data_IF_624266487090
#
_entry.id   IF_624266487090
#
_cell.length_a   1.000
_cell.length_b   1.000
_cell.length_c   1.000
_cell.angle_alpha   90.00
_cell.angle_beta   90.00
_cell.angle_gamma   90.00
#
_symmetry.space_group_name_H-M   'P 1'
#
loop_
_entity.id
_entity.type
_entity.pdbx_description
1 polymer ?
#
# COMPACT_ATOMS: atom_id res chain seq x y z
N UNK A 1 -12.79 -12.32 27.58
CA UNK A 1 -11.56 -12.08 26.37
C UNK A 1 -12.10 -11.14 25.47
N UNK A 2 -11.73 -9.70 25.25
CA UNK A 2 -11.73 -8.96 23.89
C UNK A 2 -11.84 -9.61 22.47
N UNK A 3 -12.23 -9.87 21.59
CA UNK A 3 -12.03 -10.60 20.63
C UNK A 3 -11.08 -9.43 19.92
N UNK A 4 -9.05 -9.29 20.15
CA UNK A 4 -8.49 -8.33 19.06
C UNK A 4 -9.15 -8.67 17.81
N UNK A 5 -9.92 -8.18 16.74
CA UNK A 5 -9.98 -8.32 15.80
C UNK A 5 -9.24 -7.43 15.07
N UNK A 6 -8.09 -7.96 14.87
CA UNK A 6 -7.49 -7.93 13.57
C UNK A 6 -8.18 -7.80 12.16
N UNK A 7 -8.41 -6.63 11.33
CA UNK A 7 -9.17 -6.41 10.11
C UNK A 7 -8.01 -7.04 9.40
N UNK A 8 -7.71 -8.45 9.72
CA UNK A 8 -6.36 -9.24 8.61
C UNK A 8 -7.44 -9.74 7.58
N UNK A 9 -7.96 -9.05 6.48
CA UNK A 9 -8.38 -9.57 5.55
C UNK A 9 -7.73 -10.11 4.83
N UNK A 10 -8.02 -11.71 4.29
CA UNK A 10 -7.15 -12.62 3.93
C UNK A 10 -7.12 -12.05 2.73
N UNK A 11 -5.26 -12.19 2.19
CA UNK A 11 -4.60 -12.18 0.99
C UNK A 11 -5.38 -12.60 -0.12
N UNK A 12 -5.90 -13.86 0.52
CA UNK A 12 -5.88 -15.27 -0.68
C UNK A 12 -6.93 -14.38 -1.61
N UNK A 13 -7.77 -14.39 -1.95
CA UNK A 13 -8.53 -13.43 -3.27
C UNK A 13 -7.87 -12.76 -4.41
N UNK A 14 -6.89 -12.40 -3.50
CA UNK A 14 -5.89 -11.28 -4.22
C UNK A 14 -4.88 -12.30 -4.52
N UNK A 15 -4.57 -13.05 -3.93
CA UNK A 15 -3.37 -13.96 -4.03
C UNK A 15 -3.48 -15.04 -5.28
N UNK A 16 -4.68 -15.52 -5.30
CA UNK A 16 -5.56 -16.84 -6.65
C UNK A 16 -5.55 -15.96 -7.81
N UNK A 17 -5.57 -14.75 -8.00
CA UNK A 17 -5.28 -14.18 -8.84
C UNK A 17 -4.16 -13.95 -9.95
N UNK A 18 -3.13 -14.47 -8.92
CA UNK A 18 -1.58 -14.51 -9.68
C UNK A 18 -1.78 -15.68 -9.68
N UNK A 19 -2.33 -16.97 -9.61
CA UNK A 19 -2.05 -18.14 -9.53
C UNK A 19 -1.48 -18.95 -8.56
N UNK A 20 -1.50 -18.26 -7.19
CA UNK A 20 -0.86 -18.80 -6.37
C UNK A 20 -2.12 -19.68 -4.99
N UNK A 21 -2.31 -21.06 -5.07
CA UNK A 21 -2.86 -21.55 -5.02
C UNK A 21 -2.71 -21.56 -3.10
N UNK A 22 -3.61 -22.37 -2.65
CA UNK A 22 -4.52 -21.83 -1.17
C UNK A 22 -3.41 -23.05 -0.21
N UNK A 23 -3.01 -23.79 -1.27
CA UNK A 23 -2.10 -25.06 -0.88
C UNK A 23 -0.19 -24.28 -0.84
N UNK A 24 -0.29 -23.54 -2.24
CA UNK A 24 0.80 -22.87 -2.09
C UNK A 24 1.35 -22.08 -1.40
N UNK A 25 0.28 -20.73 -0.97
CA UNK A 25 0.48 -20.14 0.08
C UNK A 25 0.42 -20.55 1.31
N UNK A 26 -0.24 -21.69 1.90
CA UNK A 26 0.24 -22.71 3.24
C UNK A 26 1.17 -23.07 3.02
N UNK A 27 2.11 -24.26 2.33
CA UNK A 27 3.59 -24.28 1.79
C UNK A 27 4.16 -23.42 2.04
N UNK A 28 4.13 -21.87 1.22
CA UNK A 28 4.81 -21.28 1.54
C UNK A 28 5.39 -20.57 3.24
N UNK A 29 3.97 -20.35 3.77
CA UNK A 29 3.96 -19.81 4.94
C UNK A 29 4.57 -21.10 5.92
N UNK A 30 4.29 -22.46 5.54
CA UNK A 30 5.17 -23.44 6.41
C UNK A 30 6.04 -23.89 6.30
N UNK A 31 7.10 -22.88 4.69
CA UNK A 31 8.10 -23.40 4.27
C UNK A 31 9.10 -22.07 4.25
N UNK A 32 8.34 -21.16 5.01
CA UNK A 32 9.00 -19.80 5.74
C UNK A 32 9.79 -20.30 7.10
N UNK A 33 9.95 -22.19 7.03
CA UNK A 33 11.04 -22.63 7.76
C UNK A 33 12.34 -22.72 7.13
N UNK A 34 12.45 -22.53 5.52
CA UNK A 34 13.21 -23.40 4.67
C UNK A 34 14.12 -22.38 4.02
N UNK A 35 15.10 -22.29 4.63
CA UNK A 35 16.61 -22.64 4.28
C UNK A 35 17.09 -21.92 2.89
N UNK A 36 16.33 -20.82 2.06
CA UNK A 36 16.66 -19.69 1.31
C UNK A 36 17.07 -18.63 2.05
N UNK A 37 18.24 -17.87 1.04
CA UNK A 37 19.07 -17.12 1.58
C UNK A 37 18.61 -15.68 0.50
N UNK A 38 18.48 -14.00 0.93
CA UNK A 38 18.90 -13.48 0.14
C UNK A 38 20.47 -13.45 -0.16
N UNK A 39 20.45 -12.98 -1.73
CA UNK A 39 22.09 -12.75 -2.47
C UNK A 39 22.04 -11.10 -3.05
N UNK A 40 23.03 -10.96 -2.84
CA UNK A 40 23.08 -9.79 -3.48
C UNK A 40 24.52 -9.48 -4.60
N UNK A 41 24.27 -8.71 -5.68
CA UNK A 41 25.49 -8.40 -6.81
C UNK A 41 24.88 -7.10 -6.93
N UNK A 42 26.11 -6.77 -8.03
CA UNK A 42 25.97 -5.09 -8.56
C UNK A 42 24.46 -4.65 -8.95
N UNK A 43 23.96 -5.01 -9.59
CA UNK A 43 22.56 -5.34 -10.24
C UNK A 43 21.37 -5.11 -9.38
N UNK A 44 21.44 -6.19 -8.64
CA UNK A 44 20.49 -5.99 -6.79
C UNK A 44 20.31 -7.28 -6.18
N UNK A 45 19.30 -7.20 -5.48
CA UNK A 45 19.20 -8.45 -4.42
C UNK A 45 18.03 -9.43 -5.38
N UNK A 46 18.27 -10.76 -4.96
CA UNK A 46 17.65 -11.62 -4.92
C UNK A 46 17.05 -12.61 -3.88
N UNK A 47 16.77 -13.51 -3.97
CA UNK A 47 16.20 -14.75 -2.89
C UNK A 47 16.39 -16.29 -3.62
N UNK A 48 17.12 -16.32 -2.89
CA UNK A 48 17.93 -18.33 -3.82
C UNK A 48 16.94 -19.16 -2.44
N UNK A 49 16.81 -19.73 -3.21
CA UNK A 49 16.12 -21.19 -2.42
C UNK A 49 16.92 -21.96 -2.32
N UNK A 50 16.96 -23.00 -1.23
CA UNK A 50 17.52 -24.30 -1.11
C UNK A 50 18.32 -25.07 -2.12
N UNK A 51 17.29 -24.79 -3.35
CA UNK A 51 17.99 -25.64 -4.20
C UNK A 51 18.49 -25.01 -5.30
N UNK A 52 18.69 -23.50 -4.94
CA UNK A 52 19.17 -22.98 -5.61
C UNK A 52 18.80 -21.94 -6.53
N UNK A 53 17.26 -22.11 -7.00
CA UNK A 53 16.65 -21.64 -7.90
C UNK A 53 15.67 -20.51 -7.06
N UNK A 54 15.17 -19.41 -7.87
CA UNK A 54 14.71 -18.18 -7.27
C UNK A 54 13.51 -17.59 -8.11
N UNK A 55 12.78 -16.74 -7.30
CA UNK A 55 11.58 -16.48 -7.89
C UNK A 55 11.73 -15.14 -9.26
N UNK A 56 11.15 -15.72 -10.17
CA UNK A 56 10.94 -14.61 -11.47
C UNK A 56 9.65 -14.38 -11.66
N UNK A 57 9.60 -12.70 -12.28
CA UNK A 57 8.16 -12.77 -12.60
C UNK A 57 7.32 -13.00 -11.39
N UNK A 58 6.97 -12.56 -10.30
CA UNK A 58 6.19 -13.53 -9.14
C UNK A 58 6.43 -12.72 -7.71
N UNK A 59 5.35 -13.02 -7.18
CA UNK A 59 5.05 -12.27 -5.70
C UNK A 59 5.56 -13.48 -4.77
N UNK A 60 6.42 -13.55 -3.59
CA UNK A 60 6.87 -14.30 -2.58
C UNK A 60 6.88 -13.96 -1.34
N UNK A 61 6.05 -14.73 -0.42
CA UNK A 61 6.20 -14.22 1.37
C UNK A 61 7.53 -14.78 1.66
N UNK A 62 8.17 -13.91 2.69
CA UNK A 62 9.38 -14.35 3.06
C UNK A 62 9.49 -13.71 4.67
N UNK A 63 9.17 -14.90 5.11
CA UNK A 63 9.18 -14.27 6.77
C UNK A 63 8.30 -13.47 6.51
N UNK A 64 6.77 -13.67 6.23
CA UNK A 64 5.76 -12.82 6.43
C UNK A 64 5.91 -11.12 5.90
N UNK A 65 7.15 -11.06 5.10
CA UNK A 65 6.26 -9.92 4.43
C UNK A 65 6.43 -10.35 2.97
N UNK A 66 5.86 -9.65 1.98
CA UNK A 66 5.55 -10.18 0.44
C UNK A 66 7.14 -9.50 -0.28
N UNK A 67 7.34 -10.11 -1.22
CA UNK A 67 8.42 -9.23 -2.00
C UNK A 67 7.86 -9.36 -3.84
N UNK A 68 7.91 -9.02 -4.60
CA UNK A 68 7.76 -9.14 -5.96
C UNK A 68 9.25 -9.21 -6.57
N UNK A 69 9.48 -9.61 -7.39
CA UNK A 69 10.50 -10.39 -7.96
C UNK A 69 10.64 -10.23 -9.69
N UNK A 70 11.56 -9.39 -10.28
CA UNK A 70 11.82 -9.31 -11.88
C UNK A 70 11.32 -10.25 -12.59
N UNK A 71 11.81 -10.13 -14.10
CA UNK A 71 11.78 -11.12 -14.53
C UNK A 71 12.88 -11.75 -15.11
N UNK A 72 14.14 -11.66 -14.14
CA UNK A 72 15.61 -11.77 -14.53
C UNK A 72 15.88 -12.15 -12.70
N UNK A 73 14.82 -12.02 -11.76
CA UNK A 73 14.48 -12.94 -10.20
C UNK A 73 15.32 -11.39 -9.34
N UNK A 74 15.44 -10.17 -9.48
CA UNK A 74 15.82 -9.14 -8.85
C UNK A 74 14.28 -8.44 -7.70
N UNK A 75 14.57 -8.70 -6.93
CA UNK A 75 13.55 -7.83 -6.31
C UNK A 75 12.99 -6.48 -6.50
N UNK A 76 12.17 -6.11 -6.49
CA UNK A 76 11.64 -4.88 -5.96
C UNK A 76 12.15 -4.08 -5.01
N UNK A 77 12.14 -2.72 -5.13
CA UNK A 77 13.27 -2.15 -3.95
C UNK A 77 12.82 -0.66 -4.12
N UNK A 78 12.74 -0.25 -3.37
CA UNK A 78 12.13 1.57 -3.51
C UNK A 78 11.32 1.84 -5.05
N UNK A 79 10.02 1.20 -4.87
CA UNK A 79 10.01 1.33 -6.50
C UNK A 79 8.08 0.61 -6.43
N UNK A 80 8.06 1.58 -7.30
CA UNK A 80 6.48 1.32 -8.00
C UNK A 80 6.42 -0.01 -8.42
N UNK A 81 5.44 -0.13 -8.46
CA UNK A 81 4.58 -1.38 -9.11
C UNK A 81 3.47 -1.69 -9.66
N UNK A 82 3.09 -1.47 -10.93
CA UNK A 82 1.50 -1.89 -11.29
C UNK A 82 1.26 -3.09 -12.10
N UNK A 83 0.71 -3.82 -11.25
CA UNK A 83 0.04 -4.99 -11.81
C UNK A 83 -1.09 -5.44 -12.98
N UNK A 84 -1.07 -4.32 -13.95
CA UNK A 84 -2.07 -4.30 -14.73
C UNK A 84 -3.78 -3.66 -13.96
N UNK A 85 -4.08 -3.53 -12.29
CA UNK A 85 -5.03 -3.11 -12.15
C UNK A 85 -4.70 -2.50 -10.86
N UNK A 86 -4.17 -2.67 -10.01
CA UNK A 86 -3.72 -1.70 -8.92
C UNK A 86 -2.38 -1.85 -9.04
N UNK A 87 -1.81 -0.25 -8.04
CA UNK A 87 -0.29 -0.07 -7.55
C UNK A 87 -0.26 -0.68 -6.67
N UNK A 88 0.89 -0.68 -6.44
CA UNK A 88 1.75 -1.36 -5.18
C UNK A 88 3.13 -0.48 -4.92
N UNK A 89 3.82 -0.69 -3.50
CA UNK A 89 4.89 0.26 -3.62
C UNK A 89 5.77 -0.60 -2.55
N UNK A 90 7.67 -0.75 -2.82
CA UNK A 90 7.96 -1.79 -2.56
C UNK A 90 8.87 -1.07 -1.73
N UNK A 91 9.09 -0.91 -0.32
CA UNK A 91 10.01 0.18 0.45
C UNK A 91 11.53 -0.18 0.42
N UNK A 92 12.31 0.56 1.38
CA UNK A 92 14.05 0.42 0.69
C UNK A 92 14.66 -0.84 1.21
N UNK A 93 13.68 -1.96 1.66
CA UNK A 93 14.15 -3.47 2.35
C UNK A 93 13.27 -4.15 1.12
N UNK A 94 12.71 -3.65 0.15
CA UNK A 94 11.78 -4.36 -0.61
C UNK A 94 10.41 -5.41 -0.74
N UNK A 95 10.27 -4.72 0.98
CA UNK A 95 9.30 -5.18 1.64
C UNK A 95 7.71 -4.17 0.75
N UNK A 96 6.84 -5.18 0.24
CA UNK A 96 5.34 -4.57 0.30
C UNK A 96 4.82 -3.57 0.81
N UNK A 97 5.05 -2.41 0.82
CA UNK A 97 3.71 -1.17 1.99
C UNK A 97 2.84 -1.57 1.88
N UNK A 98 2.27 -1.54 2.99
CA UNK A 98 1.05 -1.09 3.99
C UNK A 98 0.27 0.02 4.59
N UNK A 99 -0.05 0.25 4.57
CA UNK A 99 -0.67 1.61 6.01
C UNK A 99 -0.29 2.84 5.55
N UNK A 100 0.03 3.87 6.04
CA UNK A 100 1.02 5.45 5.45
C UNK A 100 2.08 5.04 5.27
N UNK A 101 2.02 5.65 3.81
CA UNK A 101 3.53 5.84 3.46
C UNK A 101 3.91 7.16 2.65
N UNK A 102 5.35 7.82 2.96
CA UNK A 102 5.64 9.11 2.53
C UNK A 102 6.61 9.00 1.08
N UNK A 103 5.84 9.38 0.29
CA UNK A 103 6.93 8.89 -1.05
C UNK A 103 6.77 10.11 -2.32
N UNK A 104 8.22 10.74 -2.33
CA UNK A 104 8.57 12.04 -3.58
C UNK A 104 7.62 13.31 -2.88
N UNK A 105 7.81 13.06 -1.39
CA UNK A 105 6.94 14.41 -0.98
C UNK A 105 5.63 14.32 -1.06
N UNK A 106 4.44 13.28 -1.11
CA UNK A 106 3.48 12.81 -0.84
C UNK A 106 2.95 11.65 0.19
N UNK A 107 2.06 11.92 0.38
CA UNK A 107 1.43 10.69 1.21
C UNK A 107 0.37 9.89 0.92
N UNK A 108 0.59 8.38 0.72
CA UNK A 108 -0.20 7.38 0.33
C UNK A 108 -0.40 6.79 1.18
N UNK A 109 -1.64 6.40 0.96
CA UNK A 109 -2.25 4.94 1.64
C UNK A 109 -2.71 3.93 1.25
N UNK A 110 -1.60 2.51 1.77
CA UNK A 110 -1.43 0.88 1.03
C UNK A 110 -2.77 0.49 2.09
N UNK A 111 -3.80 -0.85 1.39
CA UNK A 111 -4.59 -1.06 2.41
C UNK A 111 -3.55 -2.29 2.86
N UNK A 112 -4.28 -3.31 3.60
CA UNK A 112 -3.65 -4.27 4.36
C UNK A 112 -2.78 -5.36 3.12
N UNK A 113 -3.65 -5.50 1.75
CA UNK A 113 -3.39 -6.35 1.05
C UNK A 113 -2.06 -5.74 0.25
N UNK A 114 -1.61 -4.83 0.36
CA UNK A 114 -0.80 -4.03 -0.22
C UNK A 114 -1.01 -3.01 -1.30
N UNK A 115 -2.42 -3.09 -2.10
CA UNK A 115 -3.05 -2.10 -2.90
C UNK A 115 -3.11 -0.48 -2.59
N UNK A 116 -2.75 0.11 -3.23
CA UNK A 116 -2.95 1.87 -3.24
C UNK A 116 -4.29 2.16 -3.07
N UNK A 117 -4.56 2.77 -2.11
CA UNK A 117 -6.00 3.46 -1.55
C UNK A 117 -5.97 4.77 -2.49
N UNK A 118 -7.33 4.68 -3.21
CA UNK A 118 -8.05 6.31 -3.97
C UNK A 118 -9.47 6.35 -3.00
N UNK A 119 -9.54 7.62 -3.25
CA UNK A 119 -10.91 8.23 -2.66
C UNK A 119 -11.08 7.80 -1.00
N UNK A 120 -11.90 8.06 -0.72
CA UNK A 120 -12.52 7.97 0.89
C UNK A 120 -11.68 7.12 1.69
N UNK A 121 -10.91 6.98 2.64
CA UNK A 121 -9.91 6.09 3.63
C UNK A 121 -10.45 6.51 5.17
N UNK A 122 -10.79 5.56 5.89
CA UNK A 122 -10.76 5.71 7.47
C UNK A 122 -9.87 5.25 7.94
N UNK A 123 -9.30 6.02 8.45
CA UNK A 123 -7.96 5.31 9.31
C UNK A 123 -7.91 5.80 10.70
N UNK A 124 -8.07 4.95 11.98
CA UNK A 124 -8.64 5.14 13.55
C UNK A 124 -9.09 7.04 13.56
N UNK A 125 -10.60 6.32 12.90
CA UNK A 125 -11.65 6.94 12.78
C UNK A 125 -11.58 8.20 12.52
N UNK A 126 -10.72 8.71 11.52
CA UNK A 126 -10.50 9.68 11.08
C UNK A 126 -10.36 9.82 9.58
N UNK A 127 -10.97 10.34 8.95
CA UNK A 127 -11.58 10.29 7.32
C UNK A 127 -10.32 11.17 6.62
N UNK A 128 -9.36 10.34 5.32
CA UNK A 128 -9.02 11.19 4.87
C UNK A 128 -9.63 10.67 3.29
N UNK A 129 -8.88 12.05 2.46
CA UNK A 129 -9.64 11.75 0.77
C UNK A 129 -7.87 11.16 -0.21
N UNK A 130 -7.64 10.35 -0.73
CA UNK A 130 -6.82 10.06 -1.83
C UNK A 130 -7.34 10.23 -3.00
N UNK A 131 -6.35 10.81 -4.01
CA UNK A 131 -6.55 11.03 -5.04
C UNK A 131 -7.18 10.28 -5.78
N UNK A 132 -8.14 10.17 -6.61
CA UNK A 132 -9.06 8.91 -7.75
C UNK A 132 -8.02 8.77 -9.00
N UNK A 133 -6.95 9.57 -9.45
CA UNK A 133 -5.91 9.12 -10.53
C UNK A 133 -5.00 8.88 -9.86
N UNK A 134 -4.07 9.80 -8.74
CA UNK A 134 -2.91 9.64 -8.74
C UNK A 134 -2.31 8.88 -7.34
N UNK A 135 -3.50 8.71 -6.41
CA UNK A 135 -3.38 8.01 -4.94
C UNK A 135 -2.71 9.03 -3.97
N UNK A 136 -2.59 10.12 -4.33
CA UNK A 136 -2.25 10.93 -3.22
C UNK A 136 -3.09 11.55 -2.53
N UNK A 137 -2.84 11.45 -1.02
CA UNK A 137 -3.58 12.27 -0.22
C UNK A 137 -3.46 13.61 -0.39
N UNK A 138 -4.71 14.38 -0.51
CA UNK A 138 -5.51 15.82 -0.66
C UNK A 138 -5.29 16.25 0.67
N UNK A 139 -5.16 17.87 0.92
CA UNK A 139 -4.93 18.38 2.28
C UNK A 139 -5.67 19.82 2.02
N UNK A 140 -5.85 20.47 2.20
CA UNK A 140 -6.23 22.36 2.51
C UNK A 140 -7.01 23.02 1.26
N UNK A 141 -7.86 21.59 1.21
CA UNK A 141 -8.87 22.02 -0.23
C UNK A 141 -10.29 21.48 0.16
N UNK A 142 -11.27 21.74 -0.42
CA UNK A 142 -12.31 20.85 -0.79
C UNK A 142 -12.40 19.88 -2.12
N UNK A 143 -13.24 18.90 -1.01
CA UNK A 143 -13.32 17.84 -2.22
C UNK A 143 -14.91 17.92 -2.29
N UNK A 144 -15.18 17.72 -3.63
CA UNK A 144 -16.76 17.43 -4.34
C UNK A 144 -16.58 15.38 -4.45
N UNK A 145 -17.47 15.47 -3.58
CA UNK A 145 -17.91 13.85 -3.10
C UNK A 145 -19.55 13.50 -3.24
N UNK A 146 -20.03 13.53 -4.35
CA UNK A 146 -21.42 12.94 -4.51
C UNK A 146 -22.08 14.62 -4.48
N UNK A 147 -23.44 14.64 -3.46
CA UNK A 147 -24.18 15.97 -3.81
C UNK A 147 -23.45 17.03 -2.53
N UNK A 148 -22.27 16.52 -1.86
CA UNK A 148 -21.63 16.89 -0.89
C UNK A 148 -20.68 18.06 -1.26
N UNK A 149 -20.13 18.83 -0.50
CA UNK A 149 -18.27 19.31 0.02
C UNK A 149 -17.89 19.02 0.89
N UNK A 150 -16.52 19.17 1.23
CA UNK A 150 -15.69 18.24 2.33
C UNK A 150 -14.72 19.00 1.97
N UNK A 151 -14.12 19.60 3.44
CA UNK A 151 -13.42 20.44 3.56
C UNK A 151 -12.05 19.32 4.37
N UNK A 152 -10.31 19.18 3.70
CA UNK A 152 -9.35 18.16 4.35
C UNK A 152 -8.44 20.07 5.11
N UNK A 153 -8.26 19.48 6.59
CA UNK A 153 -7.68 20.10 6.79
C UNK A 153 -5.53 19.81 6.28
N UNK A 154 -4.83 20.58 6.98
CA UNK A 154 -3.72 20.92 6.88
C UNK A 154 -2.78 19.15 6.76
N UNK A 155 -3.66 18.71 7.73
CA UNK A 155 -3.13 17.48 8.01
C UNK A 155 -3.50 16.23 7.18
N UNK A 156 -4.71 16.62 6.18
CA UNK A 156 -5.44 15.85 5.70
C UNK A 156 -6.65 14.99 5.84
N UNK A 157 -7.01 15.47 7.38
CA UNK A 157 -8.30 14.94 7.79
C UNK A 157 -9.26 15.57 7.54
N UNK A 158 -10.21 14.80 7.49
CA UNK A 158 -11.43 15.74 7.22
C UNK A 158 -12.30 16.63 8.16
N UNK A 159 -12.20 17.78 7.87
CA UNK A 159 -12.84 18.53 9.10
C UNK A 159 -14.15 18.47 9.12
N UNK A 160 -14.70 18.11 10.23
CA UNK A 160 -15.84 17.95 10.80
C UNK A 160 -16.37 19.32 11.49
N UNK A 161 -15.74 20.32 11.56
CA UNK A 161 -16.23 21.83 11.93
C UNK A 161 -15.18 22.69 11.20
N UNK A 162 -14.87 23.00 9.97
CA UNK A 162 -14.23 23.90 9.53
C UNK A 162 -14.84 25.68 9.84
N UNK A 163 -14.06 26.13 10.27
CA UNK A 163 -14.23 27.04 10.48
C UNK A 163 -13.59 28.30 9.16
N UNK A 164 -14.80 29.04 8.57
CA UNK A 164 -14.16 29.91 7.45
C UNK A 164 -14.84 31.72 7.14
N UNK A 165 -13.74 32.08 7.08
CA UNK A 165 -13.55 33.55 6.57
C UNK A 165 -14.07 33.70 5.38
N UNK A 166 -15.38 34.56 4.84
CA UNK A 166 -15.29 35.05 3.78
C UNK A 166 -14.87 36.47 3.66
N UNK A 167 -13.80 36.67 2.72
CA UNK A 167 -13.51 38.41 2.63
C UNK A 167 -13.99 38.93 1.92
N UNK A 168 -14.04 40.31 1.66
CA UNK A 168 -15.00 41.37 1.24
C UNK A 168 -15.23 41.25 -0.37
N UNK A 169 -14.20 40.43 -0.96
CA UNK A 169 -13.93 39.94 -2.57
C UNK A 169 -14.97 38.82 -2.68
N UNK A 170 -15.31 38.05 -1.83
CA UNK A 170 -15.65 36.54 -1.87
C UNK A 170 -14.96 35.27 -1.65
N UNK A 171 -13.83 36.13 -1.25
CA UNK A 171 -12.65 34.81 -1.20
C UNK A 171 -13.04 34.22 0.30
N UNK A 172 -12.88 32.61 -0.18
CA UNK A 172 -13.23 31.86 1.39
C UNK A 172 -11.93 31.32 1.88
N UNK A 173 -11.11 31.77 3.04
CA UNK A 173 -10.27 31.61 3.60
C UNK A 173 -10.62 30.60 4.66
N UNK A 174 -9.84 29.79 5.27
CA UNK A 174 -9.88 28.95 6.58
C UNK A 174 -8.68 29.24 7.38
N UNK A 175 -8.79 29.21 8.75
CA UNK A 175 -8.31 29.73 10.02
C UNK A 175 -7.56 28.58 10.18
#
# INVERSE_FOLDING_TARGET
QPNNGSDHVDPYPYLAKWGISREQFKKDIESGLTEGNWKRNEVGWWWEEADGSYPKSQWKNIKGEWYYFDNRGYCFINKWFNDGIDWFYFDKRGAMVTGWMHIDHRWYYFKSDGRMAKGWVKYRETWYYLDEKDGDMKSKQFIKSGNGWYYLNADGSLSVKPEFTIEPDGLITTN
#
